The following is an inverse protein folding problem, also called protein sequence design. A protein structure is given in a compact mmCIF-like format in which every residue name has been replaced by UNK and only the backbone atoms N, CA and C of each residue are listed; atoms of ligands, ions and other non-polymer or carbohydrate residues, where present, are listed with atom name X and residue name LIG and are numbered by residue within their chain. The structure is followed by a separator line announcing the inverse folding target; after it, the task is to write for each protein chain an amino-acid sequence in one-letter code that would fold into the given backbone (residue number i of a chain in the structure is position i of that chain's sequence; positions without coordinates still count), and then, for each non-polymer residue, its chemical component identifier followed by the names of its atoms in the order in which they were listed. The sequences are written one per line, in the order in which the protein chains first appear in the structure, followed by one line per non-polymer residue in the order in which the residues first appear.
data_IF_970115590570
#
_entry.id   IF_970115590570
#
_cell.length_a   1.000
_cell.length_b   1.000
_cell.length_c   1.000
_cell.angle_alpha   90.00
_cell.angle_beta   90.00
_cell.angle_gamma   90.00
#
_symmetry.space_group_name_H-M   'P 1'
#
loop_
_entity.id
_entity.type
_entity.pdbx_description
1 polymer ?
#
# COMPACT_ATOMS: atom_id res chain seq x y z
N UNK A 1 -2.30 34.53 3.81
CA UNK A 1 -2.62 33.19 4.46
C UNK A 1 -1.61 32.32 3.85
N UNK A 2 -0.89 31.16 4.92
CA UNK A 2 -0.11 30.58 4.40
C UNK A 2 -0.74 29.19 3.72
N UNK A 3 -0.69 28.54 3.07
CA UNK A 3 -1.15 27.96 2.38
C UNK A 3 -1.50 26.28 2.95
N UNK A 4 -2.43 25.71 2.89
CA UNK A 4 -2.36 24.45 3.82
C UNK A 4 -2.57 23.42 2.73
N UNK A 5 -2.22 23.44 1.87
CA UNK A 5 -2.57 22.35 0.49
C UNK A 5 -1.13 21.64 0.76
N UNK A 6 -1.55 19.78 1.08
CA UNK A 6 -0.53 19.23 0.63
C UNK A 6 -0.45 18.26 -0.58
N UNK A 7 0.20 17.96 -1.36
CA UNK A 7 0.29 17.41 -2.29
C UNK A 7 0.87 15.40 -2.49
N UNK A 8 0.37 14.51 -2.29
CA UNK A 8 0.55 13.56 -1.92
C UNK A 8 0.87 13.11 -3.20
N UNK A 9 2.31 11.88 -3.11
CA UNK A 9 2.52 11.10 -4.40
C UNK A 9 2.43 9.34 -3.48
N UNK A 10 1.50 8.61 -4.12
CA UNK A 10 1.54 7.55 -4.05
C UNK A 10 1.04 7.11 -5.54
N UNK A 11 1.41 5.50 -5.56
CA UNK A 11 0.50 4.63 -6.76
C UNK A 11 -0.65 5.03 -6.89
N UNK A 12 -1.12 4.88 -7.95
CA UNK A 12 -2.76 4.97 -8.94
C UNK A 12 -3.44 4.12 -8.09
N UNK A 13 -4.81 4.14 -7.32
CA UNK A 13 -5.19 3.64 -6.14
C UNK A 13 -6.20 2.54 -7.66
N UNK A 14 -6.75 2.54 -8.57
CA UNK A 14 -7.04 1.91 -9.14
C UNK A 14 -7.89 0.47 -8.47
N UNK A 15 -7.36 -0.51 -8.58
CA UNK A 15 -7.96 -2.05 -8.03
C UNK A 15 -7.34 -2.67 -6.52
N UNK A 16 -6.17 -1.44 -5.94
CA UNK A 16 -5.36 -1.93 -4.60
C UNK A 16 -6.17 -1.37 -3.60
N UNK A 17 -6.81 -2.63 -2.96
CA UNK A 17 -7.44 -1.84 -1.18
C UNK A 17 -6.49 -1.82 -0.55
N UNK A 18 -5.47 -2.09 -0.43
CA UNK A 18 -4.02 -1.60 0.74
C UNK A 18 -4.02 -0.47 -0.01
N UNK A 19 -3.50 -0.14 -1.32
CA UNK A 19 -3.30 1.22 -2.02
C UNK A 19 -4.47 2.34 -1.55
N UNK A 20 -5.45 2.10 -1.34
CA UNK A 20 -6.45 2.86 -1.41
C UNK A 20 -6.89 2.91 -0.15
N UNK A 21 -6.78 1.91 1.15
CA UNK A 21 -6.98 2.44 2.49
C UNK A 21 -5.46 3.39 2.90
N UNK A 22 -3.96 3.21 2.15
CA UNK A 22 -2.94 3.80 3.15
C UNK A 22 -3.01 5.16 2.18
N UNK A 23 -3.95 5.59 1.23
CA UNK A 23 -3.90 6.97 0.90
C UNK A 23 -4.80 7.52 1.36
N UNK A 24 -5.90 6.97 1.66
CA UNK A 24 -7.39 7.27 2.42
C UNK A 24 -6.69 7.64 4.04
N UNK A 25 -6.20 6.65 4.59
CA UNK A 25 -5.76 7.13 5.89
C UNK A 25 -4.53 8.11 6.25
N UNK A 26 -3.61 8.42 4.96
CA UNK A 26 -3.13 9.40 5.16
C UNK A 26 -3.97 10.77 5.16
N UNK A 27 -4.88 10.80 4.13
CA UNK A 27 -5.64 12.36 3.46
C UNK A 27 -6.52 12.21 5.19
N UNK A 28 -7.19 11.46 6.20
CA UNK A 28 -7.64 11.51 7.03
C UNK A 28 -6.62 12.19 8.02
N UNK A 29 -5.47 11.70 8.71
CA UNK A 29 -4.26 12.02 9.40
C UNK A 29 -4.01 13.70 9.51
N UNK A 30 -4.01 14.12 7.76
CA UNK A 30 -3.23 15.05 7.58
C UNK A 30 -4.21 16.04 7.50
N UNK A 31 -6.09 15.76 7.17
CA UNK A 31 -7.04 16.40 7.78
C UNK A 31 -6.99 16.91 9.13
N UNK A 32 -7.17 15.60 9.88
CA UNK A 32 -6.95 15.72 11.71
C UNK A 32 -6.09 16.77 11.77
N UNK A 33 -4.49 16.91 11.46
CA UNK A 33 -3.78 18.03 11.51
C UNK A 33 -4.06 19.65 10.69
N UNK A 34 -5.32 19.68 10.58
CA UNK A 34 -6.07 21.05 9.62
C UNK A 34 -5.26 21.45 8.54
N UNK A 35 -5.05 20.55 7.40
CA UNK A 35 -4.34 20.30 6.35
C UNK A 35 -5.35 20.45 5.16
N UNK A 36 -5.22 20.44 4.25
CA UNK A 36 -5.98 20.05 2.61
C UNK A 36 -5.06 19.20 1.82
N UNK A 37 -5.58 18.07 2.21
CA UNK A 37 -4.77 16.81 1.43
C UNK A 37 -5.14 16.77 0.03
N UNK A 38 -3.91 16.43 -1.13
CA UNK A 38 -4.81 16.07 -2.47
C UNK A 38 -3.53 14.89 -3.03
N UNK A 39 -4.11 14.05 -3.16
CA UNK A 39 -3.69 12.67 -3.87
C UNK A 39 -3.21 13.05 -5.66
N UNK A 40 -2.02 12.95 -5.65
CA UNK A 40 -1.58 13.00 -7.37
C UNK A 40 -2.41 12.12 -7.88
N UNK A 41 -3.48 12.03 -9.24
CA UNK A 41 -3.77 11.10 -10.00
C UNK A 41 -2.64 11.17 -11.04
N UNK A 42 -1.76 10.10 -11.18
CA UNK A 42 -0.65 9.76 -12.37
C UNK A 42 -0.69 9.01 -12.99
N UNK A 43 -1.41 8.77 -13.71
CA UNK A 43 -1.70 7.23 -14.42
C UNK A 43 -1.22 7.44 -15.83
N UNK A 44 0.10 7.60 -15.76
CA UNK A 44 1.12 7.98 -17.15
C UNK A 44 2.54 6.97 -16.67
N UNK A 45 2.97 6.36 -18.04
CA UNK A 45 4.43 5.47 -17.67
C UNK A 45 5.45 5.85 -18.54
N UNK A 46 6.60 6.08 -18.27
CA UNK A 46 7.35 6.44 -19.12
C UNK A 46 8.08 5.16 -19.78
N UNK A 47 7.69 4.12 -19.14
CA UNK A 47 8.69 2.66 -20.04
C UNK A 47 7.94 3.40 -22.01
N UNK A 48 9.05 2.97 -22.50
CA UNK A 48 9.29 3.01 -23.97
C UNK A 48 8.43 2.37 -24.69
N UNK A 49 7.62 2.89 -25.54
CA UNK A 49 6.89 2.47 -26.89
C UNK A 49 7.24 0.54 -27.04
N UNK A 50 8.38 0.74 -27.16
CA UNK A 50 9.25 -0.67 -27.57
C UNK A 50 8.92 -1.66 -26.23
N UNK A 51 9.47 -1.41 -25.57
CA UNK A 51 9.19 -2.38 -23.88
C UNK A 51 7.80 -2.61 -23.56
N UNK A 52 6.95 -1.54 -23.94
CA UNK A 52 5.73 -1.49 -23.41
C UNK A 52 4.65 -2.57 -24.65
N UNK A 53 5.14 -2.75 -25.94
CA UNK A 53 5.49 -3.18 -26.83
C UNK A 53 5.49 -5.32 -26.76
N UNK A 54 6.71 -4.94 -26.24
CA UNK A 54 7.43 -6.30 -26.12
C UNK A 54 6.84 -7.15 -24.70
N UNK A 55 6.30 -6.37 -23.78
CA UNK A 55 5.70 -6.79 -22.99
C UNK A 55 4.75 -7.24 -23.32
N UNK A 56 3.78 -6.35 -24.27
CA UNK A 56 2.47 -6.84 -25.14
C UNK A 56 2.35 -8.51 -25.89
N UNK A 57 3.33 -7.92 -26.54
CA UNK A 57 3.82 -9.17 -27.09
C UNK A 57 4.21 -10.49 -26.38
N UNK A 58 4.28 -10.30 -24.85
CA UNK A 58 4.34 -11.82 -24.08
C UNK A 58 3.76 -12.25 -23.09
N UNK A 59 2.49 -11.35 -23.28
CA UNK A 59 1.30 -11.44 -23.26
C UNK A 59 0.57 -12.20 -23.90
N UNK A 60 0.38 -11.74 -25.15
CA UNK A 60 0.29 -12.50 -26.67
C UNK A 60 0.48 -13.68 -26.98
N UNK A 61 1.64 -14.50 -26.61
CA UNK A 61 2.71 -15.74 -25.96
C UNK A 61 2.45 -16.50 -25.18
N UNK A 62 1.61 -15.68 -23.93
CA UNK A 62 1.76 -16.80 -22.90
C UNK A 62 0.24 -16.91 -22.52
N UNK A 63 -0.81 -16.67 -23.90
CA UNK A 63 -2.16 -16.75 -23.99
C UNK A 63 -3.15 -16.04 -23.32
N UNK A 64 -2.58 -15.31 -22.78
CA UNK A 64 -3.25 -14.54 -21.74
C UNK A 64 -4.80 -13.90 -22.51
N UNK A 65 -5.73 -14.36 -22.52
CA UNK A 65 -6.61 -13.80 -23.10
C UNK A 65 -7.26 -12.82 -22.21
N UNK A 66 -6.97 -11.87 -22.04
CA UNK A 66 -7.62 -10.50 -21.12
C UNK A 66 -8.01 -9.09 -22.41
N UNK A 67 -9.32 -8.88 -21.87
CA UNK A 67 -10.24 -7.75 -22.22
C UNK A 67 -9.79 -6.26 -21.83
N UNK A 68 -8.75 -5.62 -22.03
CA UNK A 68 -7.99 -4.45 -21.82
C UNK A 68 -8.88 -3.28 -21.77
N UNK A 69 -10.66 -3.34 -22.23
CA UNK A 69 -11.18 -1.64 -22.68
C UNK A 69 -11.41 -1.56 -21.40
N UNK A 70 -11.77 0.31 -22.05
CA UNK A 70 -11.84 1.46 -20.86
C UNK A 70 -13.13 0.88 -20.07
N UNK A 71 -14.53 0.82 -20.80
CA UNK A 71 -15.54 0.40 -20.57
C UNK A 71 -15.37 -0.87 -19.74
N UNK A 72 -14.64 -1.85 -19.50
CA UNK A 72 -14.57 -3.39 -19.16
C UNK A 72 -13.90 -2.75 -17.55
N UNK A 73 -12.85 -2.14 -17.50
CA UNK A 73 -12.29 -1.64 -16.65
C UNK A 73 -12.94 -0.82 -15.43
N UNK A 74 -13.92 0.16 -16.46
CA UNK A 74 -14.95 1.28 -15.36
C UNK A 74 -16.11 0.03 -15.02
N UNK A 75 -16.29 -1.07 -15.61
CA UNK A 75 -17.58 -2.56 -14.33
C UNK A 75 -16.55 -2.60 -13.76
N UNK A 76 -15.59 -2.96 -13.63
CA UNK A 76 -14.84 -3.99 -12.64
C UNK A 76 -14.31 -3.13 -11.81
N UNK A 77 -14.25 -2.26 -11.73
CA UNK A 77 -13.71 -1.03 -10.67
C UNK A 77 -14.87 0.23 -9.77
N UNK A 78 -16.16 -0.67 -10.34
CA UNK A 78 -17.07 0.47 -10.21
C UNK A 78 -17.30 0.74 -8.48
N UNK A 79 -17.16 -0.14 -7.86
CA UNK A 79 -16.78 -0.27 -6.64
C UNK A 79 -16.03 0.13 -5.47
N UNK A 80 -14.38 0.04 -6.18
CA UNK A 80 -13.25 0.87 -5.56
C UNK A 80 -13.50 2.78 -6.45
N UNK A 81 -13.77 2.44 -7.59
CA UNK A 81 -13.80 3.77 -7.78
C UNK A 81 -14.88 4.74 -7.11
N UNK A 82 -15.73 4.10 -6.78
CA UNK A 82 -16.91 4.75 -5.74
C UNK A 82 -15.93 5.41 -4.52
N UNK A 83 -15.37 4.10 -3.97
CA UNK A 83 -14.87 4.60 -2.72
C UNK A 83 -13.46 5.80 -2.49
N UNK A 84 -12.70 6.06 -4.04
CA UNK A 84 -11.67 6.90 -4.00
C UNK A 84 -12.45 7.91 -4.27
N UNK A 85 -13.72 8.05 -5.29
CA UNK A 85 -14.61 9.48 -5.37
C UNK A 85 -15.16 10.36 -4.16
N UNK A 86 -15.34 9.04 -3.16
CA UNK A 86 -16.41 9.37 -1.93
C UNK A 86 -15.25 9.84 -0.60
N UNK A 87 -13.96 9.56 -0.96
CA UNK A 87 -13.52 9.45 0.53
C UNK A 87 -12.12 9.43 0.19
N UNK A 88 -11.40 10.13 -1.02
CA UNK A 88 -9.83 10.85 -1.28
C UNK A 88 -10.35 11.77 -2.62
N UNK A 89 -9.91 13.42 -2.07
CA UNK A 89 -9.61 14.34 -2.97
C UNK A 89 -8.25 13.51 -3.66
N UNK A 90 -8.59 14.11 -5.21
CA UNK A 90 -7.78 13.73 -6.35
C UNK A 90 -7.72 14.84 -7.18
N UNK A 91 -6.35 15.20 -7.42
CA UNK A 91 -6.13 16.07 -8.47
C UNK A 91 -6.47 15.90 -9.83
N UNK A 92 -6.95 16.58 -10.98
CA UNK A 92 -6.86 15.91 -12.03
C UNK A 92 -6.04 15.19 -12.50
N UNK A 93 -6.35 14.58 -13.45
CA UNK A 93 -5.45 13.14 -14.17
C UNK A 93 -4.56 14.05 -15.03
N UNK A 94 -2.52 13.42 -14.40
CA UNK A 94 -2.08 14.37 -15.07
C UNK A 94 -1.07 13.21 -15.73
N UNK A 95 -1.33 13.30 -16.91
CA UNK A 95 -1.04 11.97 -17.52
C UNK A 95 0.33 12.49 -18.80
N UNK A 96 1.11 13.52 -18.27
CA UNK A 96 2.76 14.01 -18.94
C UNK A 96 3.43 14.28 -17.85
N UNK A 97 4.61 14.50 -17.96
CA UNK A 97 5.72 15.24 -17.18
C UNK A 97 4.97 16.83 -17.50
N UNK A 98 4.48 16.98 -18.57
CA UNK A 98 4.49 18.32 -19.03
C UNK A 98 3.55 18.67 -18.15
N UNK A 99 2.58 17.91 -17.74
CA UNK A 99 0.85 17.89 -16.92
C UNK A 99 1.36 18.18 -15.59
N UNK A 100 2.64 17.35 -15.30
CA UNK A 100 2.67 17.21 -13.52
C UNK A 100 3.27 18.46 -13.50
N UNK A 101 4.47 19.06 -14.46
CA UNK A 101 5.06 20.46 -13.93
C UNK A 101 3.98 21.32 -13.84
N UNK A 102 3.36 21.72 -15.14
CA UNK A 102 2.47 22.47 -15.01
C UNK A 102 1.44 22.47 -13.56
N UNK A 103 1.06 21.35 -13.17
CA UNK A 103 0.16 21.49 -12.08
C UNK A 103 1.03 22.16 -10.93
N UNK A 104 2.20 21.28 -10.21
CA UNK A 104 3.15 21.89 -9.89
C UNK A 104 3.35 23.26 -9.74
N UNK A 105 3.56 23.84 -11.13
CA UNK A 105 3.41 25.70 -11.29
C UNK A 105 2.29 26.31 -10.77
N UNK A 106 1.45 25.70 -11.08
CA UNK A 106 -0.09 26.48 -10.98
C UNK A 106 -0.78 26.19 -9.33
N UNK A 107 -0.61 25.43 -8.94
CA UNK A 107 -0.88 24.69 -7.42
C UNK A 107 0.52 25.02 -6.26
N UNK A 108 0.10 26.21 -6.10
CA UNK A 108 1.27 25.93 -4.67
C UNK A 108 1.09 25.33 -3.35
N UNK A 109 1.75 24.68 -2.55
CA UNK A 109 1.88 24.02 -1.62
C UNK A 109 2.33 24.32 -0.25
N UNK A 110 1.98 23.82 0.82
CA UNK A 110 2.85 23.88 1.98
C UNK A 110 3.97 22.86 2.06
N UNK A 111 3.55 21.66 1.66
CA UNK A 111 4.25 20.50 1.57
C UNK A 111 4.21 19.48 -0.18
N UNK A 112 4.93 18.83 -0.39
CA UNK A 112 4.73 17.63 -0.93
C UNK A 112 4.97 16.16 -0.24
N UNK A 113 4.41 15.57 -0.19
CA UNK A 113 4.52 14.13 0.38
C UNK A 113 4.73 12.35 0.02
N UNK A 114 5.50 12.38 -0.44
CA UNK A 114 5.55 10.88 -1.05
C UNK A 114 5.56 9.78 0.14
N UNK A 115 4.87 8.61 -0.69
CA UNK A 115 4.32 7.56 0.31
C UNK A 115 2.91 6.97 0.80
N UNK A 116 2.17 6.71 1.28
CA UNK A 116 3.05 5.48 1.25
C UNK A 116 2.60 4.57 0.67
N UNK A 117 3.42 3.25 0.47
CA UNK A 117 3.55 2.00 -0.08
C UNK A 117 4.60 1.97 -0.83
N UNK A 118 4.83 0.68 -1.90
CA UNK A 118 6.38 0.72 -2.78
C UNK A 118 6.57 1.72 -4.04
N UNK A 119 6.31 3.02 -3.53
CA UNK A 119 6.68 4.05 -4.60
C UNK A 119 7.91 4.30 -4.50
N UNK A 120 9.13 3.76 -4.12
CA UNK A 120 10.61 3.57 -4.01
C UNK A 120 11.05 2.39 -4.74
N UNK A 121 10.47 1.52 -5.33
CA UNK A 121 10.72 0.02 -5.46
C UNK A 121 10.94 0.28 -7.26
N UNK A 122 11.89 0.37 -8.55
CA UNK A 122 12.33 0.89 -9.51
C UNK A 122 11.39 -0.10 -10.14
N UNK A 123 11.07 -1.50 -10.10
CA UNK A 123 10.76 -2.13 -11.02
C UNK A 123 8.95 -1.98 -11.28
N UNK A 124 8.18 -1.06 -9.86
CA UNK A 124 7.00 -0.78 -10.20
C UNK A 124 6.85 0.76 -10.15
N UNK A 125 8.08 1.81 -10.89
CA UNK A 125 8.00 3.37 -10.63
C UNK A 125 8.43 3.42 -11.48
N UNK A 126 7.89 3.70 -12.73
CA UNK A 126 8.84 4.12 -14.38
C UNK A 126 9.18 5.44 -13.86
N UNK A 127 9.19 6.01 -12.86
CA UNK A 127 9.32 7.70 -12.96
C UNK A 127 9.54 7.93 -11.47
N UNK A 128 10.85 6.67 -11.26
CA UNK A 128 10.89 7.07 -10.44
C UNK A 128 12.03 8.08 -9.54
N UNK A 129 12.35 9.05 -10.34
CA UNK A 129 12.66 10.47 -9.74
C UNK A 129 11.72 11.08 -9.22
N UNK A 130 11.00 11.59 -10.34
CA UNK A 130 9.80 12.30 -9.69
C UNK A 130 9.32 11.38 -8.26
N UNK A 131 9.21 10.21 -7.98
CA UNK A 131 8.85 9.79 -6.27
C UNK A 131 10.18 10.03 -5.97
N UNK A 132 11.20 10.61 -5.86
CA UNK A 132 12.16 11.27 -5.16
C UNK A 132 11.79 12.79 -5.27
N UNK A 133 10.74 13.40 -5.56
CA UNK A 133 10.43 14.61 -6.08
C UNK A 133 11.59 15.34 -7.06
N UNK A 134 12.06 14.84 -7.95
CA UNK A 134 12.92 15.60 -8.97
C UNK A 134 12.66 16.63 -9.44
N UNK A 135 11.02 16.79 -10.30
CA UNK A 135 10.67 17.76 -10.77
C UNK A 135 10.47 18.77 -10.29
N UNK A 136 10.29 19.14 -8.65
CA UNK A 136 10.67 20.29 -8.02
C UNK A 136 11.94 20.80 -8.25
N UNK A 137 12.08 22.33 -8.01
CA UNK A 137 13.41 23.03 -8.68
C UNK A 137 14.02 22.91 -6.80
N UNK A 138 15.29 23.06 -7.41
CA UNK A 138 15.83 22.81 -5.74
C UNK A 138 16.13 23.75 -4.88
N UNK A 139 15.87 24.83 -5.38
CA UNK A 139 16.15 26.74 -4.85
C UNK A 139 14.10 26.62 -4.01
N UNK A 140 13.20 25.40 -4.70
CA UNK A 140 12.17 25.88 -4.16
C UNK A 140 12.21 25.23 -2.75
N UNK A 141 11.62 26.25 -1.52
CA UNK A 141 11.62 26.05 -0.31
C UNK A 141 10.09 25.02 0.23
N UNK A 142 9.35 24.54 -0.97
CA UNK A 142 7.90 23.30 -0.34
C UNK A 142 8.95 22.70 0.12
N UNK A 143 8.44 22.02 1.74
CA UNK A 143 8.41 21.03 1.99
C UNK A 143 8.78 19.65 1.50
N UNK A 144 9.57 18.66 1.50
CA UNK A 144 9.79 17.64 0.66
C UNK A 144 9.90 16.89 1.55
N UNK A 145 8.68 15.72 1.89
CA UNK A 145 8.75 14.47 2.67
C UNK A 145 8.11 13.42 2.05
N UNK A 146 8.97 12.38 2.95
CA UNK A 146 8.91 10.77 2.99
C UNK A 146 7.64 10.77 3.66
N UNK A 147 6.68 9.62 3.72
CA UNK A 147 6.26 9.25 4.94
C UNK A 147 4.95 7.82 4.75
N UNK A 148 6.59 6.74 5.39
CA UNK A 148 6.08 5.23 5.24
C UNK A 148 6.67 5.18 3.78
N UNK A 149 7.48 5.93 2.91
CA UNK A 149 7.66 5.29 1.56
C UNK A 149 8.79 4.24 1.58
N UNK A 150 8.21 2.87 0.60
CA UNK A 150 8.79 1.93 1.04
C UNK A 150 9.34 1.47 -0.73
N UNK A 151 10.46 0.42 -0.02
CA UNK A 151 11.31 -0.65 -1.47
C UNK A 151 10.73 -1.62 -2.12
N UNK A 152 10.20 -1.96 -0.54
CA UNK A 152 9.10 -3.25 -1.18
C UNK A 152 10.08 -4.23 -1.58
N UNK A 153 11.71 -4.48 -1.54
CA UNK A 153 12.37 -5.40 -1.59
C UNK A 153 13.61 -5.14 -0.45
N UNK A 154 14.19 -6.02 -0.48
CA UNK A 154 15.65 -6.42 -0.03
C UNK A 154 16.89 -7.39 -0.44
N UNK A 155 17.62 -7.09 -0.99
CA UNK A 155 18.46 -5.76 -0.87
C UNK A 155 17.55 -4.80 -2.14
N UNK A 156 17.37 -3.24 -1.80
CA UNK A 156 16.97 -2.41 -2.84
C UNK A 156 17.38 -1.94 -3.75
N UNK A 157 16.77 -2.23 -4.87
CA UNK A 157 16.75 -2.28 -6.30
C UNK A 157 16.93 -0.80 -7.21
N UNK A 158 17.34 -0.40 -6.38
CA UNK A 158 18.18 0.64 -7.12
C UNK A 158 19.54 0.82 -7.24
N UNK A 159 19.69 1.10 -8.91
CA UNK A 159 21.06 0.69 -9.28
C UNK A 159 22.08 1.84 -9.24
N UNK A 160 23.25 1.20 -8.85
CA UNK A 160 24.85 2.03 -8.29
C UNK A 160 24.74 3.16 -8.65
N UNK A 161 24.64 3.66 -10.39
CA UNK A 161 24.93 4.69 -11.01
C UNK A 161 23.85 5.52 -10.42
N UNK A 162 22.37 5.54 -10.15
CA UNK A 162 21.72 6.35 -9.52
C UNK A 162 21.76 6.91 -8.42
N UNK A 163 23.01 6.06 -7.35
CA UNK A 163 22.99 6.71 -6.02
C UNK A 163 23.48 7.94 -6.03
N UNK A 164 24.58 8.90 -6.45
CA UNK A 164 24.55 10.12 -6.13
C UNK A 164 23.22 11.34 -6.66
N UNK A 165 22.45 10.59 -7.57
CA UNK A 165 21.43 11.52 -7.97
C UNK A 165 20.38 11.35 -6.73
N UNK A 166 20.24 10.23 -6.01
CA UNK A 166 19.25 10.02 -5.24
C UNK A 166 19.68 10.19 -3.70
N UNK A 167 21.13 10.54 -3.57
CA UNK A 167 21.28 11.22 -2.62
C UNK A 167 21.41 12.21 -2.43
N UNK A 168 21.32 13.26 -3.92
CA UNK A 168 21.02 14.58 -4.12
C UNK A 168 19.71 15.07 -3.51
N UNK A 169 19.35 13.88 -4.36
CA UNK A 169 17.28 14.37 -4.38
C UNK A 169 16.90 13.83 -2.60
N UNK A 170 17.16 13.18 -2.40
CA UNK A 170 17.00 12.59 -0.65
C UNK A 170 17.57 13.46 0.38
N UNK A 171 18.72 14.63 0.07
CA UNK A 171 19.05 15.70 0.93
C UNK A 171 18.44 16.86 0.45
N UNK A 172 17.45 17.41 -0.14
CA UNK A 172 16.29 17.63 -0.14
C UNK A 172 14.90 17.35 0.66
N UNK A 173 14.96 16.74 1.35
CA UNK A 173 13.77 15.78 2.05
C UNK A 173 13.87 16.79 3.61
N UNK A 174 12.87 17.57 4.00
CA UNK A 174 13.03 18.08 5.63
C UNK A 174 13.10 16.99 6.49
N UNK A 175 12.10 15.59 5.47
CA UNK A 175 11.82 14.47 6.93
C UNK A 175 11.98 13.55 5.93
N UNK A 176 12.78 12.38 6.28
CA UNK A 176 12.42 10.69 5.64
C UNK A 176 12.19 9.96 6.49
N UNK A 177 10.75 9.22 6.17
CA UNK A 177 10.43 8.20 7.12
C UNK A 177 10.18 7.00 6.17
N UNK A 178 10.17 5.67 6.63
CA UNK A 178 10.34 4.49 5.88
C UNK A 178 9.48 3.63 6.21
N UNK A 179 8.49 2.29 5.79
CA UNK A 179 7.88 1.53 6.21
C UNK A 179 8.83 0.55 6.69
N UNK A 180 9.71 0.13 5.97
CA UNK A 180 10.68 -1.24 6.54
C UNK A 180 11.52 -0.67 7.35
N UNK A 181 12.04 -1.39 8.79
CA UNK A 181 12.66 -0.89 9.51
C UNK A 181 14.39 -1.31 8.86
N UNK A 182 14.30 -2.04 8.29
CA UNK A 182 15.60 -2.72 7.53
C UNK A 182 16.03 -1.36 6.39
N UNK A 183 14.94 -0.41 5.81
CA UNK A 183 15.77 0.80 4.87
C UNK A 183 16.59 2.09 5.71
N UNK A 184 15.90 2.01 6.86
CA UNK A 184 16.52 2.82 7.85
C UNK A 184 18.10 2.56 7.89
N UNK A 185 18.99 2.05 8.04
CA UNK A 185 20.28 2.03 8.12
C UNK A 185 20.57 1.94 6.79
N UNK A 186 19.93 1.38 5.66
CA UNK A 186 20.45 1.34 4.34
C UNK A 186 20.58 2.67 3.35
N UNK A 187 19.61 3.60 4.17
CA UNK A 187 19.16 5.50 3.55
C UNK A 187 20.74 5.75 4.54
N UNK A 188 21.16 5.52 5.29
CA UNK A 188 22.11 6.26 6.09
C UNK A 188 23.63 5.93 4.70
N UNK A 189 23.62 4.28 4.95
CA UNK A 189 24.69 4.19 4.67
C UNK A 189 25.15 4.12 3.07
N UNK A 190 24.04 4.12 2.07
CA UNK A 190 24.22 3.86 0.76
C UNK A 190 23.99 5.41 0.04
N UNK A 191 23.04 6.45 0.97
CA UNK A 191 22.96 7.51 0.13
C UNK A 191 22.70 8.80 1.20
N UNK A 192 23.72 8.66 2.28
CA UNK A 192 23.76 9.63 3.45
C UNK A 192 22.72 10.33 3.66
N UNK A 193 21.71 9.44 3.86
CA UNK A 193 19.92 10.21 4.10
C UNK A 193 19.94 9.41 5.65
N UNK A 194 18.97 10.49 6.31
CA UNK A 194 18.74 10.15 7.46
C UNK A 194 16.96 9.94 7.72
N UNK A 195 16.71 8.61 8.31
CA UNK A 195 15.59 8.22 7.96
C UNK A 195 14.83 7.47 9.19
N UNK A 196 13.51 7.74 9.73
CA UNK A 196 12.80 7.27 10.75
C UNK A 196 12.26 6.24 10.33
N UNK A 197 11.88 4.91 10.78
CA UNK A 197 10.99 3.88 11.11
C UNK A 197 9.73 4.19 11.18
N UNK A 198 8.77 4.31 10.69
CA UNK A 198 6.89 4.69 10.78
C UNK A 198 6.19 3.56 10.59
N UNK A 199 5.38 3.95 11.25
CA UNK A 199 3.91 2.99 10.78
C UNK A 199 3.48 3.15 9.35
N UNK A 200 2.75 1.93 9.09
CA UNK A 200 2.00 2.12 7.43
C UNK A 200 1.07 3.62 7.77
N UNK A 201 0.55 4.05 7.10
CA UNK A 201 -0.66 5.61 7.32
C UNK A 201 -1.91 4.21 8.10
N UNK A 202 -2.68 3.43 7.19
CA UNK A 202 -3.30 2.63 7.88
C UNK A 202 -3.48 2.20 10.06
N UNK A 203 -2.45 2.07 10.13
CA UNK A 203 -2.19 1.95 11.12
C UNK A 203 -2.08 2.88 12.31
N UNK A 204 -2.54 4.36 11.76
CA UNK A 204 -2.61 5.27 12.48
C UNK A 204 -3.80 5.21 12.96
N UNK A 205 -4.70 4.51 12.44
CA UNK A 205 -6.46 4.64 12.97
C UNK A 205 -6.25 3.31 13.53
N UNK A 206 -7.46 3.68 15.00
CA UNK A 206 -8.11 2.31 15.77
C UNK A 206 -9.19 1.70 14.67
N UNK A 207 -9.14 0.41 15.28
CA UNK A 207 -10.85 -0.54 14.99
C UNK A 207 -11.51 0.28 14.91
N UNK A 208 -12.38 1.55 16.11
CA UNK A 208 -13.01 2.32 16.64
C UNK A 208 -12.85 3.25 15.37
N UNK A 209 -12.27 4.00 15.46
CA UNK A 209 -12.29 5.00 14.38
C UNK A 209 -12.50 4.84 12.94
N UNK A 210 -12.11 3.29 12.53
CA UNK A 210 -12.45 2.87 10.90
C UNK A 210 -13.80 2.25 10.84
N UNK A 211 -14.21 1.70 11.94
CA UNK A 211 -16.05 1.41 12.17
C UNK A 211 -16.52 3.00 11.94
N UNK A 212 -16.57 3.64 12.69
CA UNK A 212 -17.51 4.77 12.95
C UNK A 212 -16.90 5.99 11.32
N UNK A 213 -16.40 5.74 11.53
CA UNK A 213 -15.56 6.79 9.74
C UNK A 213 -16.32 5.87 8.44
N UNK A 214 -15.98 4.65 8.39
CA UNK A 214 -16.48 4.32 7.09
C UNK A 214 -18.15 3.32 7.34
N UNK A 215 -18.68 3.42 8.32
CA UNK A 215 -20.09 2.81 8.95
C UNK A 215 -19.94 1.08 8.48
N UNK A 216 -18.70 0.49 9.29
CA UNK A 216 -18.65 -0.75 9.21
C UNK A 216 -19.12 -1.54 9.81
N UNK A 217 -19.37 -2.88 9.43
CA UNK A 217 -20.65 -3.11 10.40
C UNK A 217 -19.75 -4.66 10.88
N UNK A 218 -19.57 -4.80 12.53
CA UNK A 218 -19.56 -6.17 13.33
C UNK A 218 -20.43 -6.86 13.70
N UNK A 219 -20.04 -7.78 12.33
CA UNK A 219 -20.75 -9.19 12.73
C UNK A 219 -20.09 -10.26 12.74
N UNK A 220 -19.33 -10.50 13.87
CA UNK A 220 -18.41 -12.01 13.50
C UNK A 220 -19.02 -13.18 12.85
N UNK A 221 -18.41 -13.53 12.10
CA UNK A 221 -18.33 -15.01 11.42
C UNK A 221 -17.17 -16.05 11.90
N UNK A 222 -18.19 -17.40 11.86
CA UNK A 222 -17.30 -18.07 12.64
C UNK A 222 -16.29 -18.79 11.37
N UNK A 223 -15.79 -18.27 9.86
CA UNK A 223 -15.24 -18.84 9.48
C UNK A 223 -13.85 -18.20 9.44
N UNK A 224 -12.96 -18.64 8.22
CA UNK A 224 -11.76 -17.89 8.09
C UNK A 224 -12.44 -17.00 6.67
N UNK A 225 -11.82 -16.34 6.50
CA UNK A 225 -11.22 -14.89 5.98
C UNK A 225 -10.02 -15.56 4.68
N UNK A 226 -9.84 -15.82 3.11
CA UNK A 226 -9.12 -15.71 2.69
C UNK A 226 -8.83 -15.02 1.53
N UNK A 227 -8.22 -13.70 2.33
CA UNK A 227 -7.66 -12.64 1.38
C UNK A 227 -6.33 -12.83 0.62
N UNK A 228 -6.08 -13.03 -0.79
CA UNK A 228 -5.50 -12.94 -1.44
C UNK A 228 -4.76 -12.57 -2.94
N UNK A 229 -4.01 -11.69 -2.93
CA UNK A 229 -3.30 -10.72 -3.98
C UNK A 229 -3.63 -11.97 -5.13
N UNK A 230 -2.50 -13.10 -4.81
CA UNK A 230 -2.26 -13.73 -5.91
C UNK A 230 -2.61 -14.92 -5.49
N UNK A 231 -3.69 -15.26 -6.07
CA UNK A 231 -4.54 -16.66 -6.61
C UNK A 231 -3.44 -17.85 -7.03
N UNK A 232 -3.25 -18.82 -6.36
CA UNK A 232 -2.51 -20.37 -6.47
C UNK A 232 -3.58 -21.38 -6.17
N UNK A 233 -3.33 -22.51 -6.72
CA UNK A 233 -3.87 -23.91 -5.91
C UNK A 233 -3.39 -24.11 -4.92
N UNK A 234 -1.77 -23.88 -4.82
CA UNK A 234 -1.60 -24.18 -3.32
C UNK A 234 -1.74 -23.09 -2.14
N UNK A 235 -1.97 -22.06 -2.65
CA UNK A 235 -2.41 -20.78 -1.57
C UNK A 235 -3.96 -20.98 -1.05
N UNK A 236 -5.09 -21.33 -2.23
CA UNK A 236 -6.25 -21.92 -1.75
C UNK A 236 -6.29 -23.14 -0.54
N UNK A 237 -5.13 -24.00 -1.16
CA UNK A 237 -5.39 -24.70 -0.61
C UNK A 237 -4.84 -25.01 1.00
N UNK A 238 -3.69 -24.42 1.20
CA UNK A 238 -2.97 -23.52 2.42
C UNK A 238 -4.19 -23.34 3.12
N UNK A 239 -5.14 -22.53 2.36
CA UNK A 239 -6.42 -21.65 3.66
C UNK A 239 -7.30 -22.58 3.47
N UNK A 240 -7.74 -23.55 2.85
CA UNK A 240 -8.33 -24.76 2.88
C UNK A 240 -8.32 -25.58 4.10
N UNK A 241 -6.61 -25.70 4.60
CA UNK A 241 -6.20 -26.64 5.56
C UNK A 241 -6.22 -26.09 7.07
N UNK A 242 -5.79 -24.49 7.10
CA UNK A 242 -6.17 -23.65 8.20
C UNK A 242 -7.51 -23.62 8.38
N UNK A 243 -8.75 -23.41 8.02
CA UNK A 243 -9.80 -23.46 8.03
C UNK A 243 -10.61 -24.82 8.71
N UNK A 244 -10.10 -26.11 7.94
CA UNK A 244 -10.00 -27.05 8.65
C UNK A 244 -9.36 -27.65 9.69
N UNK A 245 -8.45 -27.20 10.18
CA UNK A 245 -8.29 -27.14 11.40
C UNK A 245 -8.86 -26.09 12.54
N UNK A 246 -9.19 -25.04 11.70
CA UNK A 246 -10.17 -24.37 12.96
C UNK A 246 -11.29 -25.10 13.28
N UNK A 247 -11.64 -26.36 12.35
CA UNK A 247 -13.09 -26.93 11.98
C UNK A 247 -14.17 -25.89 11.73
N UNK A 248 -13.79 -25.09 10.33
CA UNK A 248 -14.82 -24.30 9.74
C UNK A 248 -14.57 -24.06 8.20
N UNK A 249 -15.45 -23.36 8.03
CA UNK A 249 -15.13 -23.52 6.68
C UNK A 249 -14.23 -21.87 5.81
N UNK A 250 -13.87 -21.63 4.63
CA UNK A 250 -13.22 -20.19 4.74
C UNK A 250 -13.93 -19.50 3.15
N UNK A 251 -14.24 -18.16 3.10
CA UNK A 251 -14.72 -17.39 2.36
C UNK A 251 -13.41 -16.80 1.73
N UNK A 252 -13.51 -17.14 0.25
CA UNK A 252 -12.14 -16.50 -0.28
C UNK A 252 -12.49 -15.62 -1.38
N UNK A 253 -11.59 -14.55 -0.60
CA UNK A 253 -11.43 -12.84 -1.37
C UNK A 253 -10.16 -12.79 -2.10
N UNK A 254 -10.46 -12.89 -3.30
CA UNK A 254 -8.99 -12.90 -4.25
C UNK A 254 -9.69 -12.52 -5.55
N UNK A 255 -9.24 -10.77 -5.53
CA UNK A 255 -10.07 -9.66 -6.31
C UNK A 255 -9.61 -9.66 -7.72
N UNK A 256 -8.02 -10.37 -8.26
CA UNK A 256 -7.66 -10.82 -9.40
C UNK A 256 -7.82 -12.09 -9.74
N UNK A 257 -8.42 -13.19 -9.20
CA UNK A 257 -8.69 -14.60 -9.20
C UNK A 257 -9.56 -14.01 -10.96
N UNK A 258 -10.69 -13.62 -11.38
CA UNK A 258 -11.45 -13.02 -12.46
C UNK A 258 -11.39 -12.33 -12.96
N UNK A 259 -10.27 -12.67 -13.29
CA UNK A 259 -9.22 -11.28 -15.01
C UNK A 259 -10.03 -12.09 -16.08
N UNK A 260 -10.99 -11.38 -16.73
CA UNK A 260 -11.25 -11.74 -17.70
C UNK A 260 -10.82 -12.53 -18.89
N UNK A 261 -10.96 -13.40 -18.95
CA UNK A 261 -10.87 -14.61 -20.22
C UNK A 261 -11.40 -14.74 -20.93
N UNK A 262 -10.98 -13.91 -22.51
CA UNK A 262 -12.29 -14.77 -23.31
C UNK A 262 -13.24 -15.29 -23.02
N UNK A 263 -14.33 -15.07 -22.91
CA UNK A 263 -16.00 -15.81 -22.29
C UNK A 263 -16.47 -15.80 -20.82
N UNK A 264 -15.87 -15.14 -20.49
CA UNK A 264 -16.17 -14.92 -18.69
C UNK A 264 -17.14 -13.68 -18.74
N UNK A 265 -18.20 -13.93 -18.08
CA UNK A 265 -19.05 -12.48 -18.03
C UNK A 265 -18.64 -11.28 -16.78
N UNK A 266 -18.74 -10.20 -17.41
CA UNK A 266 -18.06 -9.18 -16.68
C UNK A 266 -18.25 -8.78 -15.34
N UNK A 267 -19.54 -9.38 -14.97
CA UNK A 267 -19.73 -9.14 -13.92
C UNK A 267 -19.25 -9.78 -12.61
N UNK A 268 -18.68 -11.58 -13.22
CA UNK A 268 -18.38 -11.80 -12.26
C UNK A 268 -16.59 -11.11 -11.91
N UNK A 269 -16.41 -10.54 -12.35
CA UNK A 269 -15.02 -9.83 -12.63
C UNK A 269 -14.66 -8.52 -11.67
N UNK A 270 -16.26 -7.99 -11.20
CA UNK A 270 -16.32 -6.79 -10.57
C UNK A 270 -15.91 -6.81 -8.80
N UNK A 271 -14.96 -5.96 -8.96
CA UNK A 271 -14.37 -6.37 -7.55
C UNK A 271 -15.35 -5.16 -6.28
N UNK A 272 -15.73 -6.61 -5.02
CA UNK A 272 -16.02 -5.95 -4.23
C UNK A 272 -16.25 -4.44 -3.61
N UNK A 273 -16.78 -4.18 -2.87
CA UNK A 273 -16.58 -3.02 -2.03
C UNK A 273 -15.47 -2.75 -1.13
N UNK A 274 -14.79 -1.66 -1.37
CA UNK A 274 -13.85 -1.57 -0.31
C UNK A 274 -14.55 -2.07 1.52
N UNK A 275 -15.57 -1.66 2.01
CA UNK A 275 -16.19 -1.60 3.30
C UNK A 275 -16.39 -3.06 3.67
N UNK A 276 -16.55 -3.82 2.15
CA UNK A 276 -16.87 -5.41 2.42
C UNK A 276 -15.23 -6.14 2.28
N UNK A 277 -13.97 -5.82 2.36
CA UNK A 277 -13.00 -6.35 1.96
C UNK A 277 -12.64 -5.91 4.16
N UNK A 278 -12.82 -5.12 4.22
CA UNK A 278 -12.41 -4.59 5.48
C UNK A 278 -13.52 -5.13 6.54
N UNK A 279 -14.81 -4.95 6.11
CA UNK A 279 -15.76 -6.47 6.93
C UNK A 279 -15.31 -7.84 7.52
N UNK A 280 -14.73 -8.26 5.52
CA UNK A 280 -14.47 -9.59 5.60
C UNK A 280 -13.50 -9.45 6.91
N UNK A 281 -11.89 -8.88 7.62
CA UNK A 281 -11.05 -8.89 7.83
C UNK A 281 -11.77 -8.64 9.42
N UNK A 282 -12.83 -8.01 9.62
CA UNK A 282 -12.95 -7.57 10.89
C UNK A 282 -13.78 -8.28 11.26
N UNK A 283 -14.43 -8.96 10.71
CA UNK A 283 -15.85 -10.20 11.24
C UNK A 283 -15.23 -11.53 10.95
N UNK A 284 -13.64 -11.65 10.14
CA UNK A 284 -13.25 -12.98 10.30
C UNK A 284 -13.07 -13.86 11.94
N UNK A 285 -13.21 -15.22 12.38
CA UNK A 285 -12.55 -15.89 13.09
C UNK A 285 -11.06 -15.95 13.02
N UNK A 286 -10.10 -15.93 11.88
CA UNK A 286 -8.58 -15.66 10.89
C UNK A 286 -8.90 -15.37 9.94
N UNK A 287 -7.84 -15.08 9.39
CA UNK A 287 -7.19 -13.96 8.44
C UNK A 287 -6.18 -15.21 7.87
N UNK A 288 -6.30 -15.57 6.38
CA UNK A 288 -5.38 -16.26 6.05
C UNK A 288 -4.98 -15.31 4.22
N UNK A 289 -3.42 -14.89 4.29
CA UNK A 289 -3.33 -13.23 3.42
C UNK A 289 -2.41 -13.52 2.47
N UNK A 290 -1.86 -13.40 1.65
CA UNK A 290 -0.53 -12.59 1.39
C UNK A 290 -0.12 -11.46 1.20
N UNK A 291 -1.35 -10.34 1.54
CA UNK A 291 -1.14 -9.05 1.78
C UNK A 291 -0.19 -8.86 2.27
N UNK A 292 0.45 -7.23 2.89
CA UNK A 292 1.13 -6.74 3.84
C UNK A 292 -0.39 -6.18 4.77
N UNK A 293 -1.39 -5.28 3.65
CA UNK A 293 -2.50 -4.59 4.15
C UNK A 293 -3.25 -5.72 5.26
N UNK A 294 -3.20 -6.96 4.45
CA UNK A 294 -3.80 -8.03 4.95
C UNK A 294 -3.90 -8.31 6.60
N UNK A 295 -2.22 -8.34 6.67
CA UNK A 295 -1.39 -8.36 7.96
C UNK A 295 -1.93 -7.03 8.70
N UNK A 296 -1.81 -6.02 8.36
CA UNK A 296 -1.92 -5.09 8.82
C UNK A 296 -3.09 -4.78 9.44
N UNK A 297 -4.47 -4.43 8.49
CA UNK A 297 -5.90 -4.25 9.36
C UNK A 297 -5.60 -5.96 10.27
N UNK A 298 -5.35 -7.14 9.88
CA UNK A 298 -5.77 -8.01 11.08
C UNK A 298 -5.31 -7.58 12.71
N UNK A 299 -4.08 -6.75 12.36
CA UNK A 299 -3.38 -6.37 13.73
C UNK A 299 -4.27 -5.28 14.70
N UNK A 300 -4.74 -4.61 13.61
CA UNK A 300 -5.51 -2.98 13.81
C UNK A 300 -7.05 -4.18 14.18
N UNK A 301 -7.25 -4.71 13.53
CA UNK A 301 -8.70 -5.44 14.58
C UNK A 301 -8.89 -6.04 15.23
N UNK A 302 -7.73 -6.80 15.14
CA UNK A 302 -7.26 -7.62 16.72
C UNK A 302 -7.45 -8.79 16.30
N UNK A 303 -7.52 -9.52 14.93
CA UNK A 303 -7.68 -10.86 14.01
C UNK A 303 -6.71 -11.64 14.24
N UNK A 304 -6.38 -13.06 14.71
CA UNK A 304 -5.62 -13.70 13.98
C UNK A 304 -5.38 -13.75 12.44
N UNK A 305 -4.10 -14.30 12.54
CA UNK A 305 -4.03 -14.56 10.88
C UNK A 305 -2.57 -15.08 10.35
N UNK A 306 -2.68 -15.95 9.20
CA UNK A 306 -1.66 -16.34 8.99
C UNK A 306 -1.82 -15.99 7.69
N UNK A 307 -0.12 -15.64 7.48
CA UNK A 307 0.42 -14.44 6.19
C UNK A 307 1.05 -15.60 4.96
N UNK A 308 1.03 -15.79 4.00
CA UNK A 308 1.64 -16.74 3.38
C UNK A 308 2.64 -15.48 2.60
N UNK A 309 4.01 -15.70 2.56
CA UNK A 309 5.23 -14.57 2.30
C UNK A 309 5.95 -15.08 1.41
N UNK A 310 6.11 -15.19 0.12
CA UNK A 310 7.14 -15.75 -1.07
C UNK A 310 8.33 -15.18 -0.47
N UNK A 311 9.30 -16.29 -0.02
CA UNK A 311 10.67 -16.56 -0.33
C UNK A 311 11.79 -15.53 -0.85
N UNK A 312 10.81 -15.01 -1.96
CA UNK A 312 12.18 -13.89 -3.31
C UNK A 312 10.62 -13.28 -3.78
N UNK A 313 11.38 -11.84 -2.16
CA UNK A 313 10.93 -10.76 -2.46
C UNK A 313 9.62 -10.32 -1.75
N UNK A 314 9.89 -9.30 -1.17
CA UNK A 314 8.57 -8.17 0.08
C UNK A 314 8.45 -8.84 1.34
N UNK A 315 9.32 -10.05 1.73
CA UNK A 315 9.73 -10.08 3.31
C UNK A 315 10.24 -9.38 4.41
N UNK A 316 10.99 -8.09 3.35
CA UNK A 316 11.62 -7.06 4.69
C UNK A 316 10.69 -6.44 5.30
N UNK A 317 8.90 -5.90 4.60
CA UNK A 317 7.91 -4.76 5.15
C UNK A 317 7.13 -5.85 6.09
N UNK A 318 6.96 -7.34 6.16
CA UNK A 318 6.67 -8.20 7.75
C UNK A 318 7.69 -8.90 8.39
N UNK A 319 9.34 -8.35 7.70
CA UNK A 319 10.20 -8.72 9.47
C UNK A 319 9.73 -7.56 10.03
N UNK A 320 9.27 -6.29 10.07
CA UNK A 320 9.68 -5.10 10.81
C UNK A 320 8.19 -5.95 11.87
N UNK A 321 6.53 -6.08 11.01
CA UNK A 321 5.88 -6.73 12.06
C UNK A 321 6.30 -8.08 12.66
N UNK A 322 6.91 -8.58 12.17
CA UNK A 322 7.51 -10.00 12.60
C UNK A 322 7.73 -9.15 13.88
N UNK A 323 9.01 -8.88 14.48
CA UNK A 323 9.90 -8.56 15.36
C UNK A 323 8.95 -7.65 16.17
N UNK A 324 8.50 -6.85 15.51
CA UNK A 324 7.42 -5.98 16.62
C UNK A 324 6.42 -6.26 17.65
N UNK A 325 5.46 -7.47 16.72
CA UNK A 325 4.48 -8.01 17.24
C UNK A 325 4.63 -9.51 17.86
N UNK A 326 5.99 -9.74 17.76
CA UNK A 326 6.21 -11.17 17.89
C UNK A 326 5.44 -12.40 17.49
N UNK A 327 5.71 -11.93 15.79
CA UNK A 327 5.09 -12.79 15.45
C UNK A 327 5.87 -14.53 15.23
N UNK A 328 5.01 -15.11 15.56
CA UNK A 328 5.55 -16.81 14.93
C UNK A 328 5.89 -16.69 13.25
N UNK A 329 6.77 -17.66 12.45
CA UNK A 329 7.30 -17.59 11.40
C UNK A 329 7.83 -19.11 11.05
N UNK A 330 7.43 -20.20 10.29
CA UNK A 330 8.06 -20.70 9.90
C UNK A 330 8.34 -21.16 8.29
N UNK A 331 8.99 -21.87 7.51
CA UNK A 331 9.01 -22.09 6.13
C UNK A 331 7.74 -23.24 5.96
N UNK A 332 7.31 -23.12 4.75
CA UNK A 332 6.27 -24.08 4.01
C UNK A 332 6.82 -23.87 2.70
N UNK A 333 7.44 -24.79 2.31
CA UNK A 333 8.10 -25.43 0.86
C UNK A 333 8.88 -24.19 0.00
N UNK A 334 8.01 -23.28 -0.81
CA UNK A 334 8.64 -21.89 -1.61
C UNK A 334 8.32 -20.66 -0.59
N UNK A 335 7.04 -20.84 0.59
CA UNK A 335 6.74 -19.91 0.90
C UNK A 335 7.15 -19.61 2.36
N UNK A 336 7.02 -18.74 3.56
CA UNK A 336 7.17 -18.44 4.72
C UNK A 336 5.93 -17.81 5.45
N UNK A 337 5.16 -19.16 5.93
CA UNK A 337 4.27 -18.67 6.85
C UNK A 337 4.47 -17.77 8.10
N UNK A 338 4.11 -16.70 8.15
CA UNK A 338 4.01 -15.84 9.06
C UNK A 338 2.58 -15.76 10.10
N UNK A 339 2.36 -16.13 11.69
CA UNK A 339 1.05 -16.28 11.84
C UNK A 339 1.42 -15.79 13.46
N UNK A 340 0.15 -14.72 13.65
CA UNK A 340 -0.08 -14.46 15.33
C UNK A 340 0.12 -15.56 16.17
N UNK A 341 0.88 -15.16 17.49
CA UNK A 341 1.47 -16.29 18.28
C UNK A 341 -0.07 -16.59 18.69
N UNK A 342 -0.32 -17.91 18.91
CA UNK A 342 -0.44 -19.00 19.89
C UNK A 342 -1.29 -18.34 21.00
N UNK A 343 -1.05 -17.75 21.72
CA UNK A 343 -1.87 -16.45 22.70
C UNK A 343 -1.55 -14.76 22.33
N UNK A 344 -2.62 -14.98 21.53
CA UNK A 344 -3.03 -14.11 20.59
C UNK A 344 -3.71 -13.05 21.64
N UNK A 345 -2.94 -11.69 22.19
CA UNK A 345 -3.31 -11.17 23.12
C UNK A 345 -3.03 -9.53 22.48
N UNK A 346 -4.29 -9.57 21.72
CA UNK A 346 -5.15 -7.99 21.39
C UNK A 346 -5.21 -6.98 22.29
N UNK A 347 -5.01 -7.15 23.57
CA UNK A 347 -4.23 -5.54 24.24
C UNK A 347 -2.91 -5.38 24.07
N UNK A 348 -1.94 -6.12 24.46
CA UNK A 348 -0.56 -6.14 24.14
C UNK A 348 -0.19 -5.45 22.58
N UNK A 349 -1.25 -5.81 21.64
CA UNK A 349 -0.82 -5.42 20.08
C UNK A 349 -1.26 -3.98 19.98
N UNK A 350 -2.20 -3.73 20.54
CA UNK A 350 -3.21 -2.45 20.34
C UNK A 350 -2.50 -1.40 21.65
N UNK A 351 -1.63 -2.01 22.51
CA UNK A 351 -0.99 -1.08 23.40
C UNK A 351 0.20 -0.61 22.58
N UNK A 352 1.46 -1.73 21.73
CA UNK A 352 1.83 -1.68 20.79
C UNK A 352 2.12 -0.76 19.75
N UNK A 353 0.51 -0.70 19.09
CA UNK A 353 0.19 -0.05 17.93
C UNK A 353 0.30 1.39 18.86
N UNK A 354 -0.98 1.69 19.67
CA UNK A 354 -0.94 3.05 20.39
C UNK A 354 0.74 3.59 20.21
N UNK A 355 1.55 2.74 20.99
CA UNK A 355 3.03 3.64 21.37
C UNK A 355 3.58 4.29 19.90
N UNK A 356 3.33 2.76 18.75
CA UNK A 356 4.19 3.82 17.42
C UNK A 356 2.95 4.19 16.72
N UNK A 357 2.31 4.83 17.10
CA UNK A 357 0.86 5.44 16.33
C UNK A 357 1.41 7.30 17.06
N UNK A 358 1.81 7.48 17.92
CA UNK A 358 2.22 8.66 18.92
C UNK A 358 3.58 8.64 18.24
N UNK A 359 4.39 7.83 17.74
CA UNK A 359 5.74 8.34 17.24
C UNK A 359 5.57 8.74 15.37
N UNK A 360 5.05 7.94 15.09
CA UNK A 360 4.49 7.99 13.59
C UNK A 360 3.59 9.62 13.43
N UNK A 361 2.72 9.42 14.17
CA UNK A 361 2.24 10.85 13.98
C UNK A 361 2.89 12.21 14.21
N UNK A 362 3.62 12.19 15.50
CA UNK A 362 4.88 13.25 15.52
C UNK A 362 5.96 13.43 14.71
N UNK A 363 5.81 11.84 14.15
CA UNK A 363 7.26 12.29 12.75
C UNK A 363 5.97 13.45 11.36
N UNK A 364 4.75 13.42 11.32
CA UNK A 364 4.17 13.91 10.25
C UNK A 364 4.08 15.52 10.67
N UNK A 365 3.45 16.05 12.22
CA UNK A 365 3.20 17.16 12.74
C UNK A 365 4.75 17.90 12.99
N UNK A 366 6.12 17.06 13.01
CA UNK A 366 7.42 17.75 12.96
C UNK A 366 8.27 17.78 11.72
N UNK A 367 7.12 17.22 11.01
CA UNK A 367 7.43 17.62 9.44
C UNK A 367 6.97 19.15 8.52
N UNK A 368 5.74 18.93 9.30
CA UNK A 368 4.84 19.56 8.40
C UNK A 368 4.93 20.87 9.10
N UNK A 369 5.47 21.06 10.32
CA UNK A 369 5.80 22.50 10.97
C UNK A 369 6.78 23.10 10.81
#
# INVERSE_FOLDING_TARGET
MTTKRIHILTHPLGANYGGIMQAYALQQALRQMDYEPVTLDIPFDRRSRLRRWAEAQVRTVKRISYDQSIRSERVVLQHTSRFVQQHITLSPPLRSDAQLRQHYRKQPAHAYVVGSDQVWRQEFVPMLDDYFLGFIPEADPVRRIAYAASFGVDPIDIAPERTALYSELLSRFVAISVRESSAVPLLAQRFGATAQWVLDPTMLFTKEEYIDQLGLREEPSGEVFAYMLTHTPHKEELARQIAESHHTTYHLFAPWRHWTKRGQELEACILPPVERWLEGILNAQCVVTDSFHGVAFSLIFGKPFVAIVNNHGGCSRFDTLIKLFDLEHHQEGAYELVSSPKCYDVKAIAQTLARHRITSIGFLESALH
#
